data_IF_908055018594
#
_entry.id   IF_908055018594
#
_cell.length_a   1.000
_cell.length_b   1.000
_cell.length_c   1.000
_cell.angle_alpha   90.00
_cell.angle_beta   90.00
_cell.angle_gamma   90.00
#
_symmetry.space_group_name_H-M   'P 1'
#
loop_
_entity.id
_entity.type
_entity.pdbx_description
1 polymer ?
#
# COMPACT_ATOMS: atom_id res chain seq x y z
N UNK A 1 -1.39 15.05 -17.07
CA UNK A 1 -2.21 13.89 -16.50
C UNK A 1 -1.77 13.17 -15.29
N UNK A 2 -2.59 12.70 -14.29
CA UNK A 2 -2.70 11.81 -13.24
C UNK A 2 -2.15 10.18 -13.76
N UNK A 3 -1.05 9.88 -13.31
CA UNK A 3 -0.83 8.57 -14.07
C UNK A 3 -1.81 7.44 -13.04
N UNK A 4 -2.11 6.51 -13.30
CA UNK A 4 -3.28 6.04 -12.66
C UNK A 4 -2.90 4.45 -12.39
N UNK A 5 -2.21 3.87 -11.63
CA UNK A 5 -1.94 2.23 -11.46
C UNK A 5 -3.03 1.46 -9.95
N UNK A 6 -2.83 0.36 -10.07
CA UNK A 6 -3.26 -0.49 -9.12
C UNK A 6 -2.36 -1.34 -8.07
N UNK A 7 -2.51 -2.08 -7.17
CA UNK A 7 -1.80 -2.67 -6.54
C UNK A 7 -2.42 -4.45 -6.85
N UNK A 8 -0.98 -5.09 -6.72
CA UNK A 8 -1.53 -6.85 -6.66
C UNK A 8 -0.98 -7.72 -5.81
N UNK A 9 -1.53 -8.54 -5.28
CA UNK A 9 -0.87 -9.37 -3.78
C UNK A 9 -1.40 -10.74 -4.10
N UNK A 10 -0.73 -11.90 -4.49
CA UNK A 10 -0.98 -12.64 -4.77
C UNK A 10 -1.88 -13.93 -3.96
N UNK A 11 -1.54 -13.55 -2.64
CA UNK A 11 -2.10 -14.14 -1.75
C UNK A 11 -3.48 -13.95 -1.29
N UNK A 12 -4.10 -12.56 -1.67
CA UNK A 12 -5.18 -12.03 -1.91
C UNK A 12 -6.08 -12.49 -2.69
N UNK A 13 -5.13 -12.32 -4.34
CA UNK A 13 -5.73 -13.27 -4.94
C UNK A 13 -6.42 -14.90 -4.89
N UNK A 14 -5.43 -15.31 -4.27
CA UNK A 14 -6.15 -16.93 -4.10
C UNK A 14 -6.80 -17.34 -2.42
N UNK A 15 -6.91 -15.84 -1.44
CA UNK A 15 -7.96 -16.02 -0.82
C UNK A 15 -9.70 -15.39 -1.05
N UNK A 16 -9.73 -15.18 -2.45
CA UNK A 16 -10.60 -14.67 -2.91
C UNK A 16 -11.28 -15.84 -3.81
N UNK A 17 -10.18 -16.95 -4.33
CA UNK A 17 -10.70 -18.00 -5.09
C UNK A 17 -10.03 -18.19 -6.57
N UNK A 18 -9.08 -16.26 -6.73
CA UNK A 18 -8.60 -16.70 -8.05
C UNK A 18 -7.42 -17.63 -8.24
N UNK A 19 -7.30 -18.01 -9.26
CA UNK A 19 -5.54 -18.32 -9.91
C UNK A 19 -5.10 -16.83 -10.29
N UNK A 20 -3.78 -16.85 -9.19
CA UNK A 20 -3.17 -15.67 -8.98
C UNK A 20 -2.79 -15.02 -10.51
N UNK A 21 -2.06 -15.97 -11.60
CA UNK A 21 -1.40 -15.66 -12.14
C UNK A 21 -2.35 -15.65 -13.94
N UNK A 22 -3.34 -16.10 -13.34
CA UNK A 22 -4.91 -15.40 -14.28
C UNK A 22 -5.46 -13.98 -14.03
N UNK A 23 -5.30 -13.87 -13.26
CA UNK A 23 -5.75 -12.90 -12.55
C UNK A 23 -4.82 -11.42 -12.78
N UNK A 24 -3.17 -11.81 -12.34
CA UNK A 24 -2.30 -10.61 -12.77
C UNK A 24 -2.60 -10.65 -14.17
N UNK A 25 -2.50 -11.76 -14.84
CA UNK A 25 -2.44 -11.48 -16.08
C UNK A 25 -3.49 -10.51 -17.03
N UNK A 26 -4.69 -10.53 -16.44
CA UNK A 26 -5.75 -9.74 -16.43
C UNK A 26 -5.38 -8.13 -15.97
N UNK A 27 -4.66 -8.20 -15.09
CA UNK A 27 -4.71 -6.75 -14.17
C UNK A 27 -3.45 -6.41 -15.22
N UNK A 28 -2.70 -6.89 -16.05
CA UNK A 28 -1.75 -6.70 -16.87
C UNK A 28 -2.40 -6.13 -18.04
N UNK A 29 -2.69 -6.76 -18.56
CA UNK A 29 -4.08 -6.34 -19.70
C UNK A 29 -4.79 -5.10 -19.70
N UNK A 30 -5.07 -4.72 -18.40
CA UNK A 30 -5.85 -3.01 -18.38
C UNK A 30 -4.67 -2.43 -18.57
N UNK A 31 -3.29 -2.71 -18.98
CA UNK A 31 -2.21 -1.43 -18.96
C UNK A 31 -2.29 -0.28 -18.13
N UNK A 32 -2.46 -0.47 -16.60
CA UNK A 32 -2.43 0.51 -15.93
C UNK A 32 -0.85 1.51 -16.45
N UNK A 33 -0.70 2.12 -15.22
CA UNK A 33 0.91 2.77 -15.63
C UNK A 33 1.79 2.46 -14.73
N UNK A 34 1.40 1.88 -14.00
CA UNK A 34 2.30 0.98 -12.50
C UNK A 34 1.57 -0.11 -12.04
N UNK A 35 1.98 -1.26 -11.69
CA UNK A 35 1.42 -2.33 -10.68
C UNK A 35 2.38 -2.45 -9.73
N UNK A 36 1.28 -1.84 -8.15
CA UNK A 36 2.43 -2.33 -6.71
C UNK A 36 2.34 -3.62 -6.29
N UNK A 37 3.58 -4.27 -6.10
CA UNK A 37 3.64 -5.80 -5.76
C UNK A 37 4.44 -5.82 -4.30
N UNK A 38 4.28 -6.73 -4.09
CA UNK A 38 5.11 -7.16 -2.59
C UNK A 38 5.76 -8.27 -2.72
N UNK A 39 6.94 -8.40 -1.87
CA UNK A 39 7.75 -9.90 -1.69
C UNK A 39 7.18 -10.20 -0.51
N UNK A 40 6.90 -10.67 0.39
CA UNK A 40 6.15 -11.39 1.44
C UNK A 40 7.38 -12.15 1.41
N UNK A 41 7.93 -11.55 2.90
CA UNK A 41 8.88 -12.34 3.73
C UNK A 41 8.92 -14.02 4.22
N UNK A 42 7.81 -14.07 4.76
CA UNK A 42 6.87 -15.51 5.05
C UNK A 42 6.77 -16.12 3.89
N UNK A 43 6.40 -15.67 2.74
CA UNK A 43 6.07 -16.79 1.32
C UNK A 43 7.63 -16.70 1.27
N UNK A 44 8.53 -16.00 0.71
CA UNK A 44 10.12 -16.33 0.50
C UNK A 44 10.68 -17.07 1.48
N UNK A 45 10.86 -17.21 2.44
CA UNK A 45 10.91 -18.26 3.28
C UNK A 45 10.53 -19.90 4.03
N UNK A 46 9.24 -19.93 3.20
CA UNK A 46 8.61 -20.85 3.26
C UNK A 46 8.74 -21.54 1.79
N UNK A 47 8.95 -20.53 0.60
CA UNK A 47 8.68 -21.19 -0.88
C UNK A 47 9.18 -21.09 -1.47
N UNK A 48 10.38 -20.11 -1.55
CA UNK A 48 11.42 -19.30 -2.40
C UNK A 48 11.17 -18.56 -2.94
N UNK A 49 11.56 -18.31 -4.07
CA UNK A 49 11.26 -16.84 -4.79
C UNK A 49 10.42 -17.12 -6.40
N UNK A 50 10.00 -18.26 -6.30
CA UNK A 50 9.32 -18.54 -7.60
C UNK A 50 8.52 -17.97 -7.78
N UNK A 51 7.29 -17.69 -7.00
CA UNK A 51 5.81 -16.73 -6.95
C UNK A 51 6.31 -15.43 -7.45
N UNK A 52 7.21 -14.68 -6.83
CA UNK A 52 8.03 -13.37 -7.17
C UNK A 52 8.66 -13.40 -8.51
N UNK A 53 9.50 -14.50 -8.95
CA UNK A 53 9.71 -14.08 -10.15
C UNK A 53 9.02 -14.64 -11.17
N UNK A 54 8.12 -15.27 -11.01
CA UNK A 54 6.66 -15.56 -11.87
C UNK A 54 6.02 -13.94 -12.53
N UNK A 55 5.42 -13.44 -11.27
CA UNK A 55 5.00 -12.28 -10.91
C UNK A 55 5.89 -11.12 -11.62
N UNK A 56 7.02 -11.05 -11.80
CA UNK A 56 7.71 -9.82 -12.71
C UNK A 56 8.15 -10.39 -13.68
N UNK A 57 8.37 -11.67 -14.17
CA UNK A 57 8.52 -11.68 -15.80
C UNK A 57 7.35 -11.97 -16.19
N UNK A 58 6.12 -12.01 -15.52
CA UNK A 58 4.79 -12.08 -16.48
C UNK A 58 5.05 -10.59 -16.53
N UNK A 59 5.20 -9.58 -15.57
CA UNK A 59 5.01 -8.15 -16.25
C UNK A 59 6.20 -7.44 -17.08
N UNK A 60 7.22 -7.94 -17.37
CA UNK A 60 8.24 -7.97 -17.87
C UNK A 60 7.74 -8.27 -19.61
N UNK A 61 7.31 -9.48 -19.69
CA UNK A 61 6.64 -9.86 -20.92
C UNK A 61 5.55 -9.00 -21.42
N UNK A 62 5.02 -8.29 -20.52
CA UNK A 62 3.34 -7.05 -20.62
C UNK A 62 4.09 -6.15 -20.62
N UNK A 63 5.13 -5.68 -20.86
CA UNK A 63 5.80 -4.28 -21.00
C UNK A 63 5.51 -3.24 -19.62
N UNK A 64 4.93 -3.83 -18.38
CA UNK A 64 4.19 -3.90 -17.37
C UNK A 64 5.10 -3.08 -16.60
N UNK A 65 4.98 -1.48 -16.39
CA UNK A 65 5.78 -0.88 -14.82
C UNK A 65 5.69 -1.49 -13.58
N UNK A 66 6.37 -2.14 -12.78
CA UNK A 66 6.04 -2.74 -11.54
C UNK A 66 6.91 -1.41 -10.27
N UNK A 67 5.85 -1.39 -9.24
CA UNK A 67 6.68 -0.58 -7.69
C UNK A 67 6.77 -1.88 -7.12
N UNK A 68 7.80 -2.29 -6.19
CA UNK A 68 8.34 -3.53 -5.40
C UNK A 68 8.43 -3.06 -3.90
N UNK A 69 7.62 -3.39 -2.75
CA UNK A 69 7.17 -3.49 -1.74
C UNK A 69 8.50 -4.44 -1.11
N UNK A 70 9.34 -4.18 -0.11
CA UNK A 70 10.11 -5.03 0.28
C UNK A 70 10.07 -4.58 1.95
N UNK A 71 10.38 -5.66 2.85
CA UNK A 71 10.22 -5.50 4.34
C UNK A 71 9.50 -6.84 5.25
N UNK A 72 9.12 -6.48 6.33
CA UNK A 72 8.12 -7.26 7.19
C UNK A 72 6.99 -7.20 6.77
N UNK A 73 6.26 -5.53 6.20
CA UNK A 73 5.23 -5.43 6.25
C UNK A 73 5.11 -5.43 5.11
N UNK A 74 3.90 -6.38 4.07
CA UNK A 74 3.38 -5.91 2.61
C UNK A 74 1.89 -6.05 3.09
N UNK A 75 1.50 -6.13 1.42
CA UNK A 75 0.38 -5.02 1.00
C UNK A 75 -1.02 -6.34 1.45
N UNK A 76 -1.98 -5.53 1.93
CA UNK A 76 -2.86 -6.25 3.06
C UNK A 76 -2.75 -6.90 4.15
N UNK A 77 -4.42 -7.50 4.73
CA UNK A 77 -3.86 -8.13 5.87
C UNK A 77 -3.47 -9.47 6.11
N UNK A 78 -2.86 -9.95 7.04
CA UNK A 78 -2.63 -9.45 8.50
C UNK A 78 -1.51 -8.63 8.45
N UNK A 79 -0.60 -7.94 7.26
CA UNK A 79 0.03 -6.64 7.15
C UNK A 79 1.33 -7.32 7.57
N UNK A 80 1.55 -7.77 8.64
CA UNK A 80 3.33 -8.39 8.56
C UNK A 80 3.37 -10.00 8.15
N UNK A 81 4.43 -9.95 7.62
CA UNK A 81 4.69 -11.18 6.68
C UNK A 81 5.72 -11.93 7.18
N UNK A 82 6.31 -11.98 8.18
CA UNK A 82 7.33 -12.31 8.71
C UNK A 82 7.55 -14.14 8.89
N UNK A 83 8.84 -14.88 8.99
CA UNK A 83 9.20 -16.30 8.78
C UNK A 83 8.30 -16.35 10.49
N UNK A 84 7.65 -18.07 10.80
CA UNK A 84 7.21 -18.25 11.62
C UNK A 84 8.03 -18.19 12.91
N UNK A 85 7.56 -17.88 14.25
CA UNK A 85 8.07 -17.87 15.23
C UNK A 85 8.59 -16.00 15.19
N UNK A 86 8.91 -15.50 14.14
CA UNK A 86 9.31 -13.90 14.57
C UNK A 86 8.47 -12.84 15.12
N UNK A 87 8.65 -11.25 15.66
CA UNK A 87 8.20 -10.59 15.78
C UNK A 87 9.11 -9.50 15.38
N UNK A 88 8.50 -8.65 14.92
CA UNK A 88 9.18 -7.27 14.50
C UNK A 88 10.15 -6.43 15.68
N UNK A 89 9.55 -6.95 16.71
CA UNK A 89 10.38 -6.00 17.91
C UNK A 89 11.78 -6.72 18.20
N UNK A 90 11.84 -8.24 17.53
CA UNK A 90 13.46 -9.05 18.00
C UNK A 90 14.26 -8.33 16.92
N UNK A 91 15.15 -8.16 18.21
CA UNK A 91 16.58 -8.26 17.01
C UNK A 91 17.08 -8.91 16.06
N UNK A 92 16.99 -10.43 15.93
CA UNK A 92 16.79 -11.37 14.97
C UNK A 92 15.86 -10.78 13.85
N UNK A 93 14.76 -10.46 13.99
CA UNK A 93 13.81 -9.94 12.78
C UNK A 93 14.61 -8.69 12.57
N UNK A 94 14.96 -8.06 13.04
CA UNK A 94 15.53 -6.85 12.38
C UNK A 94 16.70 -7.18 11.69
N UNK A 95 17.27 -8.01 11.87
CA UNK A 95 19.09 -8.23 11.26
C UNK A 95 18.44 -9.47 9.99
N UNK A 96 17.35 -10.17 10.52
CA UNK A 96 17.27 -11.00 9.21
C UNK A 96 16.15 -10.20 8.16
N UNK A 97 15.74 -9.24 8.37
CA UNK A 97 14.89 -8.25 7.49
C UNK A 97 15.75 -7.68 6.24
N UNK A 98 16.70 -6.83 7.36
CA UNK A 98 17.81 -6.07 6.25
C UNK A 98 18.80 -6.65 5.79
N UNK A 99 18.78 -8.29 5.70
CA UNK A 99 19.42 -9.83 5.06
C UNK A 99 18.59 -9.63 3.91
N UNK A 100 17.51 -10.11 4.20
CA UNK A 100 16.35 -10.60 3.56
C UNK A 100 16.23 -8.98 2.18
N UNK A 101 15.72 -7.70 2.71
CA UNK A 101 16.08 -6.81 1.70
C UNK A 101 17.29 -6.18 1.27
N UNK A 102 18.22 -7.24 1.40
CA UNK A 102 19.47 -6.98 0.47
C UNK A 102 19.32 -7.87 -0.40
N UNK A 103 19.00 -9.13 -0.18
CA UNK A 103 19.02 -9.99 -1.19
C UNK A 103 17.82 -9.85 -2.36
N UNK A 104 16.87 -9.37 -1.98
CA UNK A 104 16.00 -8.81 -2.89
C UNK A 104 16.85 -7.93 -3.44
N UNK A 105 17.16 -7.06 -3.09
CA UNK A 105 17.58 -6.11 -3.84
C UNK A 105 18.59 -5.97 -4.86
N UNK A 106 19.35 -7.26 -4.12
CA UNK A 106 20.70 -7.89 -5.41
C UNK A 106 20.14 -9.00 -6.83
N UNK A 107 18.31 -9.33 -6.14
CA UNK A 107 18.09 -10.12 -7.02
C UNK A 107 17.36 -9.49 -8.06
N UNK A 108 16.66 -8.37 -8.06
CA UNK A 108 15.75 -7.65 -8.83
C UNK A 108 16.05 -6.37 -9.52
N UNK A 109 16.99 -5.88 -8.83
CA UNK A 109 17.42 -4.41 -9.72
C UNK A 109 17.87 -4.16 -11.19
N UNK A 110 18.17 -5.23 -11.69
CA UNK A 110 18.18 -5.46 -12.54
C UNK A 110 17.29 -5.60 -13.95
N UNK A 111 16.14 -6.09 -13.25
CA UNK A 111 14.98 -5.67 -14.03
C UNK A 111 14.25 -4.56 -14.05
N UNK A 112 13.99 -4.47 -15.89
CA UNK A 112 13.92 -3.34 -16.75
C UNK A 112 12.42 -2.72 -16.14
N UNK A 113 11.35 -3.93 -15.72
CA UNK A 113 10.08 -3.15 -15.31
C UNK A 113 10.05 -2.48 -14.23
N UNK A 114 11.19 -2.38 -13.04
CA UNK A 114 10.72 -1.92 -11.75
C UNK A 114 11.85 -0.94 -12.10
N UNK A 115 10.18 -0.02 -11.60
CA UNK A 115 10.32 1.64 -11.59
C UNK A 115 11.07 2.20 -10.49
N UNK A 116 10.58 1.98 -9.01
CA UNK A 116 10.51 1.95 -7.66
C UNK A 116 10.64 0.76 -6.93
N UNK A 117 11.28 1.04 -5.80
CA UNK A 117 11.51 0.25 -4.08
C UNK A 117 10.77 0.71 -2.75
N UNK A 118 9.76 0.54 -2.79
CA UNK A 118 9.00 0.25 -1.43
C UNK A 118 9.98 0.04 -0.29
N UNK A 119 9.95 0.27 0.62
CA UNK A 119 10.55 0.24 1.61
C UNK A 119 9.38 0.25 2.86
N UNK A 120 9.03 -1.09 3.37
CA UNK A 120 8.10 -1.44 4.11
C UNK A 120 6.57 -0.99 3.78
N UNK A 121 5.56 -2.07 3.80
CA UNK A 121 4.24 -1.12 3.93
C UNK A 121 3.88 0.07 5.32
N UNK A 122 3.27 0.89 5.59
CA UNK A 122 3.02 1.74 6.51
C UNK A 122 4.21 1.75 7.40
N UNK A 123 4.91 1.43 7.26
CA UNK A 123 6.04 1.03 8.67
C UNK A 123 5.86 1.61 9.89
N UNK A 124 5.17 2.72 10.03
CA UNK A 124 5.82 4.05 11.35
C UNK A 124 3.92 3.91 11.83
N UNK A 125 2.62 3.06 11.20
CA UNK A 125 1.62 3.23 11.82
C UNK A 125 1.30 2.21 12.06
N UNK A 126 0.81 1.60 13.09
CA UNK A 126 0.10 0.61 14.02
C UNK A 126 -0.80 0.08 13.40
N UNK A 127 -0.64 -1.18 13.08
CA UNK A 127 -1.60 -2.44 12.48
C UNK A 127 -1.60 -3.96 12.44
N UNK A 128 -2.49 -4.47 11.73
CA UNK A 128 -2.22 -6.20 11.71
C UNK A 128 -2.99 -6.61 13.35
N UNK A 129 -3.48 -8.01 13.38
CA UNK A 129 -4.10 -8.04 14.62
C UNK A 129 -3.26 -8.01 15.96
N UNK A 130 -1.92 -7.09 16.05
CA UNK A 130 -1.43 -7.08 17.04
C UNK A 130 -1.06 -5.70 17.15
N UNK A 131 -1.32 -4.95 16.67
CA UNK A 131 -0.64 -3.75 16.09
C UNK A 131 0.52 -3.08 16.32
N UNK A 132 1.56 -3.91 15.31
CA UNK A 132 3.01 -4.05 15.47
C UNK A 132 3.23 -2.28 14.72
N UNK A 133 4.42 -2.08 14.70
CA UNK A 133 4.89 -1.24 14.02
C UNK A 133 6.34 -1.53 13.78
N UNK A 134 6.94 -0.65 13.02
CA UNK A 134 8.52 -1.06 12.37
C UNK A 134 9.27 0.01 13.27
N UNK A 135 10.35 0.03 13.70
CA UNK A 135 11.28 0.84 14.09
C UNK A 135 11.86 1.74 13.29
N UNK A 136 12.39 2.88 13.19
CA UNK A 136 12.93 3.72 12.33
C UNK A 136 14.46 3.54 11.79
N UNK A 137 15.20 2.92 12.80
CA UNK A 137 16.69 2.86 12.75
C UNK A 137 16.37 1.81 11.37
N UNK A 138 15.74 0.49 11.35
CA UNK A 138 15.27 -0.62 11.27
C UNK A 138 15.29 -0.09 9.73
N UNK A 139 13.32 0.41 9.20
CA UNK A 139 13.48 1.38 7.95
C UNK A 139 14.43 1.77 7.30
N UNK A 140 15.50 2.89 8.02
CA UNK A 140 16.64 3.33 7.46
C UNK A 140 17.56 2.50 6.97
N UNK A 141 17.82 1.64 8.03
CA UNK A 141 19.23 0.28 7.73
C UNK A 141 18.49 -0.09 6.47
N UNK A 142 17.32 -0.65 6.23
CA UNK A 142 16.57 -1.21 5.23
C UNK A 142 16.93 -0.34 3.66
N UNK A 143 16.15 1.23 4.23
CA UNK A 143 16.54 2.10 2.82
C UNK A 143 17.89 2.27 2.19
N UNK A 144 18.55 2.34 3.35
CA UNK A 144 20.24 2.57 3.15
C UNK A 144 20.93 1.31 2.22
N UNK A 145 20.61 0.04 2.44
CA UNK A 145 21.34 -1.54 1.84
C UNK A 145 20.22 -1.13 0.32
N UNK A 146 19.02 -0.70 0.46
CA UNK A 146 18.72 -0.39 -1.20
C UNK A 146 19.31 0.38 -1.72
N UNK A 147 19.45 1.56 -1.74
CA UNK A 147 20.11 2.42 -1.86
C UNK A 147 22.01 2.05 -2.57
N UNK A 148 22.86 1.55 -1.61
CA UNK A 148 23.90 0.81 -2.00
C UNK A 148 24.01 -0.05 -2.89
N UNK A 149 22.73 -1.19 -3.55
CA UNK A 149 22.86 -1.82 -4.64
C UNK A 149 22.31 -1.35 -5.92
N UNK A 150 21.38 -0.26 -5.45
CA UNK A 150 20.13 -0.19 -6.84
C UNK A 150 20.03 1.66 -6.39
N UNK A 151 20.98 2.78 -6.65
CA UNK A 151 21.11 4.32 -5.94
C UNK A 151 20.63 4.78 -7.28
N UNK A 152 19.85 4.61 -8.05
CA UNK A 152 19.55 5.41 -9.27
C UNK A 152 17.66 5.11 -8.97
N UNK A 153 17.26 4.30 -8.88
CA UNK A 153 16.22 4.21 -8.58
C UNK A 153 15.46 4.97 -7.48
N UNK A 154 14.41 5.72 -7.68
CA UNK A 154 13.65 6.46 -6.13
C UNK A 154 12.91 5.21 -5.03
N UNK A 155 13.44 5.62 -4.05
CA UNK A 155 12.82 5.02 -2.77
C UNK A 155 11.40 5.46 -2.48
N UNK A 156 10.61 4.30 -1.79
CA UNK A 156 9.02 5.03 -1.17
C UNK A 156 9.16 4.61 0.14
N UNK A 157 8.31 5.61 0.66
CA UNK A 157 7.74 4.63 2.17
C UNK A 157 6.19 5.32 2.17
N UNK A 158 5.37 4.30 2.62
CA UNK A 158 3.77 5.12 2.64
C UNK A 158 3.61 5.18 4.43
N UNK A 159 2.84 5.55 3.97
CA UNK A 159 1.35 6.13 5.67
C UNK A 159 0.09 5.90 5.35
N UNK A 160 -0.30 5.08 6.18
CA UNK A 160 -2.21 5.95 5.97
C UNK A 160 -2.10 6.98 6.34
N UNK A 161 -3.18 7.53 5.05
CA UNK A 161 -2.96 9.11 5.63
C UNK A 161 -4.15 9.75 6.92
N UNK A 162 -4.24 10.72 7.33
CA UNK A 162 -5.40 10.75 8.26
C UNK A 162 -6.49 10.50 7.34
N UNK A 163 -7.09 10.01 8.75
CA UNK A 163 -8.46 9.63 8.54
C UNK A 163 -9.85 9.88 9.38
N UNK A 164 -9.32 9.85 10.58
CA UNK A 164 -10.26 10.97 11.54
C UNK A 164 -9.39 10.69 12.76
N UNK A 165 -9.69 11.70 14.04
CA UNK A 165 -8.70 11.98 15.03
C UNK A 165 -8.79 10.36 15.90
N UNK A 166 -9.50 9.59 16.09
CA UNK A 166 -9.76 8.31 16.97
C UNK A 166 -8.59 7.39 16.16
N UNK A 167 -9.16 7.04 14.64
CA UNK A 167 -8.16 6.01 13.93
C UNK A 167 -6.36 6.83 14.30
N UNK A 168 -6.35 7.86 13.86
CA UNK A 168 -5.29 8.45 13.58
C UNK A 168 -4.21 8.15 14.81
N UNK A 169 -5.34 8.32 16.28
CA UNK A 169 -4.77 8.37 17.71
C UNK A 169 -4.32 6.27 17.48
N UNK A 170 -5.29 5.95 17.42
CA UNK A 170 -5.07 4.54 17.50
C UNK A 170 -4.00 3.72 16.81
N UNK A 171 -4.02 4.55 15.93
CA UNK A 171 -2.73 3.53 14.48
C UNK A 171 -1.39 4.50 15.02
N UNK A 172 -1.35 5.42 15.57
CA UNK A 172 -0.01 6.31 15.93
C UNK A 172 1.05 5.64 17.04
N UNK A 173 2.03 5.41 16.56
CA UNK A 173 3.27 4.82 17.34
C UNK A 173 3.69 5.61 18.34
N UNK A 174 3.11 6.97 18.97
CA UNK A 174 3.69 7.71 19.95
C UNK A 174 2.64 7.62 21.02
N UNK A 175 2.47 6.37 21.67
CA UNK A 175 1.44 6.19 23.02
C UNK A 175 2.09 6.84 23.88
N UNK A 176 3.43 7.32 24.16
CA UNK A 176 4.29 7.60 25.58
C UNK A 176 3.21 8.99 26.43
N UNK A 177 3.00 8.57 27.16
CA UNK A 177 2.26 9.19 27.89
C UNK A 177 2.75 11.15 28.17
N UNK A 178 3.93 11.14 27.76
CA UNK A 178 4.37 12.54 28.36
C UNK A 178 3.89 13.55 26.97
N UNK A 179 4.67 12.75 25.66
CA UNK A 179 4.59 13.30 24.58
C UNK A 179 3.27 13.50 24.06
N UNK A 180 2.11 12.73 24.10
CA UNK A 180 1.00 12.63 24.48
C UNK A 180 -0.20 13.94 25.33
N UNK A 181 0.59 14.26 26.40
CA UNK A 181 0.32 15.54 27.19
C UNK A 181 0.48 16.53 26.58
N UNK A 182 1.42 16.67 26.05
CA UNK A 182 2.00 18.03 24.98
C UNK A 182 1.62 18.41 23.79
N UNK A 183 0.75 17.53 23.62
CA UNK A 183 0.48 17.49 21.75
C UNK A 183 1.31 17.38 20.55
N UNK A 184 2.67 16.81 21.01
CA UNK A 184 3.69 16.30 20.20
C UNK A 184 3.61 14.81 19.46
N UNK A 185 2.80 15.17 18.86
CA UNK A 185 2.47 13.49 17.93
C UNK A 185 3.83 13.96 16.68
N UNK A 186 4.46 12.55 16.45
CA UNK A 186 5.23 12.71 14.87
C UNK A 186 4.14 11.83 14.24
N UNK A 187 4.01 12.77 13.27
CA UNK A 187 2.69 12.01 12.09
C UNK A 187 3.84 11.23 11.48
N UNK A 188 3.40 9.47 11.25
CA UNK A 188 3.78 8.83 10.30
C UNK A 188 4.91 9.55 9.27
N UNK A 189 4.31 10.17 8.19
CA UNK A 189 4.64 10.91 7.44
C UNK A 189 5.92 11.61 7.38
N UNK A 190 5.81 12.20 8.40
CA UNK A 190 7.26 13.08 9.19
C UNK A 190 8.53 12.28 9.30
N UNK A 191 7.83 10.82 9.54
CA UNK A 191 9.02 9.84 10.09
C UNK A 191 9.13 9.38 8.76
N UNK A 192 8.62 9.05 7.69
CA UNK A 192 8.90 8.65 6.29
C UNK A 192 9.75 9.56 5.61
N UNK A 193 9.28 10.89 5.85
CA UNK A 193 9.86 12.25 5.35
C UNK A 193 11.15 12.72 4.86
N UNK A 194 11.88 12.52 6.89
CA UNK A 194 12.73 12.06 7.61
C UNK A 194 13.76 11.05 6.88
N UNK A 195 13.60 9.84 6.48
CA UNK A 195 14.37 8.97 5.81
C UNK A 195 14.65 8.89 4.40
N UNK A 196 13.35 9.82 3.84
CA UNK A 196 13.04 9.73 2.03
C UNK A 196 14.36 10.67 1.89
N UNK A 197 14.93 10.86 0.70
CA UNK A 197 15.89 11.66 -0.30
C UNK A 197 15.02 12.56 -1.32
N UNK A 198 15.92 13.43 -1.95
CA UNK A 198 15.44 14.20 -2.90
C UNK A 198 15.20 13.31 -3.94
N UNK A 199 13.97 13.46 -4.89
CA UNK A 199 13.53 12.66 -5.84
C UNK A 199 12.85 11.39 -5.51
N UNK A 200 12.88 11.16 -4.04
CA UNK A 200 11.78 9.54 -3.46
C UNK A 200 10.66 10.08 -3.43
N UNK A 201 9.48 9.25 -2.95
CA UNK A 201 8.65 9.27 -2.68
C UNK A 201 7.92 8.87 -1.44
N UNK A 202 7.19 10.27 -1.08
CA UNK A 202 6.02 9.90 0.13
C UNK A 202 4.89 9.08 -0.27
N UNK A 203 4.64 7.97 0.06
CA UNK A 203 3.17 7.61 -0.61
C UNK A 203 2.31 7.27 0.50
N UNK A 204 0.91 7.73 0.85
CA UNK A 204 -0.28 7.87 1.01
C UNK A 204 -1.46 6.98 0.70
N UNK A 205 -2.01 6.27 1.61
CA UNK A 205 -2.90 5.18 1.60
C UNK A 205 -4.19 5.87 2.32
N UNK A 206 -4.87 6.59 1.39
CA UNK A 206 -6.56 6.71 1.17
C UNK A 206 -7.66 6.46 1.28
N UNK A 207 -7.98 5.68 2.54
CA UNK A 207 -9.42 5.50 2.68
C UNK A 207 -10.62 6.40 3.07
N UNK A 208 -11.95 5.99 2.20
CA UNK A 208 -12.52 7.19 2.35
C UNK A 208 -13.76 6.72 3.53
N UNK A 209 -13.82 5.50 3.47
CA UNK A 209 -15.10 4.61 4.64
C UNK A 209 -14.34 3.31 4.95
N UNK A 210 -14.74 2.92 6.12
CA UNK A 210 -14.42 2.13 6.86
C UNK A 210 -15.13 0.90 7.48
N UNK A 211 -15.26 -0.39 7.10
CA UNK A 211 -16.05 -0.90 8.48
C UNK A 211 -15.87 -1.15 9.30
N UNK A 212 -16.44 -1.52 10.59
CA UNK A 212 -16.27 -1.63 12.04
C UNK A 212 -17.69 -2.37 12.76
N UNK A 213 -17.03 -3.35 13.20
CA UNK A 213 -18.35 -4.07 14.55
C UNK A 213 -18.70 -2.73 15.75
N UNK A 214 -19.80 -2.64 16.06
CA UNK A 214 -19.81 -1.73 17.44
C UNK A 214 -19.98 -3.01 18.38
N UNK A 215 -20.28 -2.44 19.92
CA UNK A 215 -20.29 -3.26 20.92
C UNK A 215 -21.24 -4.12 21.07
N UNK A 216 -22.33 -4.23 19.52
CA UNK A 216 -23.31 -5.37 19.72
C UNK A 216 -23.52 -6.25 18.76
N UNK A 217 -22.06 -6.46 17.80
CA UNK A 217 -21.33 -7.15 16.83
C UNK A 217 -22.38 -6.68 15.76
N UNK A 218 -22.84 -5.04 15.51
CA UNK A 218 -23.88 -4.77 14.64
C UNK A 218 -22.37 -4.16 13.69
N UNK A 219 -22.80 -4.39 12.49
CA UNK A 219 -21.89 -4.16 11.25
C UNK A 219 -22.20 -2.17 11.10
N UNK A 220 -21.38 -0.95 11.27
CA UNK A 220 -21.20 0.10 11.07
C UNK A 220 -20.34 0.62 9.98
N UNK A 221 -19.90 1.59 9.46
CA UNK A 221 -19.25 2.71 8.53
C UNK A 221 -18.91 3.44 8.98
N UNK A 222 -17.98 3.91 9.31
CA UNK A 222 -17.05 4.95 9.96
C UNK A 222 -16.35 5.94 8.53
N UNK A 223 -16.42 7.06 8.56
CA UNK A 223 -16.47 7.79 7.12
C UNK A 223 -15.11 9.03 7.70
N UNK A 224 -14.04 8.95 6.82
CA UNK A 224 -13.30 9.79 6.65
C UNK A 224 -13.70 10.73 7.14
N UNK A 225 -12.89 12.11 8.08
CA UNK A 225 -12.98 13.32 8.61
C UNK A 225 -12.88 14.41 7.21
N UNK A 226 -13.85 15.31 7.39
CA UNK A 226 -14.03 16.67 6.11
C UNK A 226 -12.70 17.04 5.50
N UNK A 227 -11.67 16.96 6.59
CA UNK A 227 -10.30 17.22 6.24
C UNK A 227 -9.56 16.65 5.77
N UNK A 228 -9.72 15.25 5.39
CA UNK A 228 -8.59 15.00 5.24
C UNK A 228 -8.00 15.03 4.05
N UNK A 229 -8.49 14.82 2.88
CA UNK A 229 -8.05 15.65 1.41
C UNK A 229 -6.88 17.01 1.58
N UNK A 230 -7.47 17.53 2.33
CA UNK A 230 -6.84 18.78 3.21
C UNK A 230 -5.66 18.33 3.81
N UNK A 231 -5.66 17.65 4.15
CA UNK A 231 -4.21 17.14 4.66
C UNK A 231 -3.27 16.06 3.68
N UNK A 232 -3.95 15.45 3.07
CA UNK A 232 -3.46 15.21 1.56
C UNK A 232 -2.81 16.24 0.68
N UNK A 233 -3.20 17.82 0.18
CA UNK A 233 -2.49 18.71 -0.38
C UNK A 233 -1.60 19.31 0.74
N UNK A 234 -1.78 19.36 1.74
CA UNK A 234 -0.86 19.69 3.17
C UNK A 234 0.53 18.78 2.75
N UNK A 235 0.43 17.89 2.72
CA UNK A 235 1.27 16.66 2.62
C UNK A 235 1.92 17.03 1.29
N UNK A 236 1.60 17.28 0.12
CA UNK A 236 2.18 17.13 -1.10
C UNK A 236 2.75 18.67 -1.29
N UNK A 237 2.03 19.24 -0.24
CA UNK A 237 3.19 20.50 -0.45
C UNK A 237 4.80 20.59 0.44
N UNK A 238 4.48 19.89 1.76
CA UNK A 238 5.56 19.98 2.52
C UNK A 238 6.61 18.68 1.80
N UNK A 239 5.86 17.67 1.11
CA UNK A 239 7.47 16.76 0.39
C UNK A 239 7.62 17.58 -0.79
N UNK A 240 7.01 18.27 -2.19
CA UNK A 240 7.69 18.83 -2.61
C UNK A 240 8.08 19.99 -2.39
N UNK A 241 7.77 20.93 -1.30
CA UNK A 241 9.38 21.86 -0.47
C UNK A 241 10.46 21.17 -0.56
N UNK A 242 10.53 19.74 -0.20
CA UNK A 242 11.69 18.96 0.44
C UNK A 242 12.25 18.12 -0.93
N UNK A 243 11.71 18.82 -2.28
CA UNK A 243 12.33 18.06 -3.78
C UNK A 243 12.01 16.52 -3.42
N UNK A 244 10.65 16.17 -2.90
CA UNK A 244 10.22 14.79 -2.98
C UNK A 244 9.06 14.86 -3.41
N UNK A 245 8.46 13.29 -4.17
CA UNK A 245 7.23 13.48 -4.65
C UNK A 245 6.30 13.12 -4.04
N UNK A 246 4.92 12.55 -4.33
CA UNK A 246 3.93 12.62 -3.08
C UNK A 246 2.74 11.56 -4.49
N UNK A 247 2.61 10.49 -4.20
CA UNK A 247 1.95 9.67 -4.39
C UNK A 247 0.90 9.26 -3.63
N UNK A 248 -0.54 8.83 -4.13
CA UNK A 248 -1.45 7.84 -3.28
C UNK A 248 -1.15 6.34 -3.87
N UNK A 249 -0.92 5.96 -3.15
CA UNK A 249 -0.66 4.15 -3.26
C UNK A 249 -1.65 3.47 -2.55
N UNK A 250 -2.62 3.86 -2.34
CA UNK A 250 -4.35 3.19 -1.91
C UNK A 250 -5.40 4.33 -1.92
N UNK A 251 -5.25 4.46 -2.94
CA UNK A 251 -6.88 5.08 -2.92
C UNK A 251 -7.90 4.03 -2.83
N UNK A 252 -8.79 4.10 -2.38
CA UNK A 252 -9.46 3.08 -1.79
C UNK A 252 -10.66 3.03 -2.88
N UNK A 253 -10.51 1.50 -4.00
CA UNK A 253 -11.03 1.48 -4.78
C UNK A 253 -11.77 -0.02 -4.37
N UNK A 254 -11.89 -0.78 -3.41
CA UNK A 254 -12.85 -1.57 -2.80
C UNK A 254 -13.26 -1.60 -1.36
N UNK A 255 -14.33 -2.05 -0.70
CA UNK A 255 -15.33 -2.12 0.18
C UNK A 255 -14.09 -2.63 1.79
N UNK A 256 -13.99 -1.79 2.60
CA UNK A 256 -13.48 -2.22 3.81
C UNK A 256 -14.53 -2.96 4.75
N UNK A 257 -14.84 -3.79 4.33
CA UNK A 257 -16.08 -4.16 5.58
C UNK A 257 -15.77 -4.75 6.73
N UNK A 258 -16.64 -4.54 7.78
CA UNK A 258 -16.28 -5.18 9.10
C UNK A 258 -16.18 -6.84 8.94
N UNK A 259 -16.78 -7.55 8.23
CA UNK A 259 -17.09 -8.55 8.44
C UNK A 259 -16.11 -9.47 6.96
N UNK A 260 -15.91 -10.57 6.92
CA UNK A 260 -15.13 -11.28 5.53
C UNK A 260 -16.43 -10.83 4.28
N UNK A 261 -16.02 -10.00 3.05
CA UNK A 261 -16.80 -9.70 1.90
C UNK A 261 -17.60 -10.90 1.52
N UNK A 262 -18.85 -10.61 0.92
CA UNK A 262 -19.80 -11.69 0.49
C UNK A 262 -20.08 -11.13 -0.94
N UNK A 263 -21.21 -11.29 -1.90
CA UNK A 263 -21.68 -10.97 -2.95
C UNK A 263 -22.26 -10.31 -2.74
N UNK A 264 -22.60 -9.87 -1.82
CA UNK A 264 -23.83 -8.67 -1.89
C UNK A 264 -23.55 -7.23 -1.30
N UNK A 265 -24.47 -6.62 -1.71
CA UNK A 265 -23.87 -5.06 -2.16
C UNK A 265 -22.89 -4.72 -0.89
N UNK A 266 -21.89 -4.33 -0.84
CA UNK A 266 -21.36 -3.86 0.43
C UNK A 266 -21.93 -2.11 1.29
N UNK A 267 -21.25 -1.97 1.80
CA UNK A 267 -21.93 -1.06 3.23
C UNK A 267 -20.83 -0.01 3.14
N UNK A 268 -19.65 -0.47 2.45
CA UNK A 268 -18.44 0.83 3.42
C UNK A 268 -18.42 1.82 1.82
N UNK A 269 -18.52 1.20 0.47
CA UNK A 269 -17.68 1.50 -0.69
C UNK A 269 -19.61 1.03 -1.93
N UNK A 270 -19.15 2.08 -2.28
CA UNK A 270 -19.85 1.51 -3.89
C UNK A 270 -19.22 1.90 -5.24
N UNK A 271 -19.44 1.07 -5.97
CA UNK A 271 -18.45 1.45 -7.31
C UNK A 271 -18.27 2.72 -7.88
N UNK A 272 -19.43 3.97 -7.92
CA UNK A 272 -19.16 5.10 -8.50
C UNK A 272 -18.09 6.08 -7.57
N UNK A 273 -17.77 6.07 -6.21
CA UNK A 273 -17.15 6.54 -5.19
C UNK A 273 -15.96 6.67 -5.72
N UNK A 274 -15.52 5.65 -6.49
CA UNK A 274 -14.13 5.33 -7.25
C UNK A 274 -13.45 6.17 -8.15
N UNK A 275 -14.67 7.19 -8.72
CA UNK A 275 -14.29 8.36 -10.04
C UNK A 275 -14.51 9.73 -8.85
N UNK A 276 -14.96 10.13 -8.12
CA UNK A 276 -15.35 10.62 -7.15
C UNK A 276 -13.77 11.02 -6.37
N UNK A 277 -12.88 10.14 -6.04
CA UNK A 277 -11.91 9.85 -5.21
C UNK A 277 -10.87 10.28 -6.14
N UNK A 278 -10.87 9.59 -6.99
CA UNK A 278 -9.37 9.71 -7.90
C UNK A 278 -10.02 10.79 -8.90
N UNK A 279 -10.86 11.86 -8.93
CA UNK A 279 -11.03 13.01 -9.80
C UNK A 279 -10.86 14.01 -8.48
N UNK A 280 -11.21 13.91 -7.36
CA UNK A 280 -10.72 15.09 -6.37
C UNK A 280 -9.18 14.74 -5.67
N UNK A 281 -8.41 13.45 -5.88
CA UNK A 281 -6.42 13.82 -5.81
C UNK A 281 -6.40 14.34 -7.32
N UNK A 282 -6.67 13.75 -8.08
CA UNK A 282 -6.35 15.08 -9.70
C UNK A 282 -6.37 16.21 -8.82
N UNK A 283 -7.67 16.83 -8.76
CA UNK A 283 -7.55 18.68 -8.37
C UNK A 283 -7.05 18.62 -7.14
N UNK A 284 -6.31 18.13 -6.54
CA UNK A 284 -5.31 18.51 -5.84
C UNK A 284 -4.09 18.84 -6.09
N UNK A 285 -4.05 17.91 -7.48
CA UNK A 285 -2.25 18.02 -7.82
C UNK A 285 -1.75 16.19 -7.76
N UNK A 286 -2.22 15.36 -7.33
CA UNK A 286 -1.82 14.02 -7.04
C UNK A 286 -1.15 13.24 -8.51
N UNK A 287 -0.10 13.39 -8.43
CA UNK A 287 0.14 13.19 -9.84
C UNK A 287 0.07 11.45 -10.20
N UNK A 288 0.26 10.91 -9.19
CA UNK A 288 0.03 8.93 -9.49
C UNK A 288 -0.90 8.76 -8.13
N UNK A 289 -1.25 8.15 -8.76
CA UNK A 289 -2.66 7.45 -7.69
C UNK A 289 -2.76 6.05 -8.15
N UNK A 290 -2.87 5.19 -7.27
CA UNK A 290 -3.05 3.60 -6.85
C UNK A 290 -3.62 3.34 -6.55
N UNK A 291 -5.01 2.59 -7.44
CA UNK A 291 -6.29 2.29 -6.98
C UNK A 291 -6.01 0.89 -5.60
N UNK A 292 -6.75 0.26 -4.43
CA UNK A 292 -6.37 -0.58 -3.94
C UNK A 292 -7.93 -1.25 -4.20
N UNK A 293 -7.56 -2.82 -4.51
CA UNK A 293 -8.43 -3.73 -4.64
C UNK A 293 -8.63 -4.43 -6.23
N UNK A 294 -7.65 -4.51 -6.66
CA UNK A 294 -7.21 -5.05 -7.98
C UNK A 294 -8.01 -6.98 -8.29
N UNK A 295 -8.21 -6.98 -7.20
CA UNK A 295 -8.90 -9.24 -6.84
C UNK A 295 -9.78 -9.26 -6.73
N UNK A 296 -10.10 -8.14 -5.71
CA UNK A 296 -11.15 -7.66 -5.58
C UNK A 296 -12.96 -7.60 -7.17
N UNK A 297 -12.03 -6.57 -7.94
CA UNK A 297 -13.00 -6.08 -8.79
C UNK A 297 -12.59 -7.48 -9.92
N UNK A 298 -11.78 -8.58 -10.10
CA UNK A 298 -12.11 -9.37 -10.48
C UNK A 298 -13.20 -10.92 -9.84
N UNK A 299 -12.42 -10.72 -8.81
CA UNK A 299 -13.58 -11.71 -7.76
C UNK A 299 -14.78 -11.13 -8.55
N UNK A 300 -15.17 -9.85 -8.56
CA UNK A 300 -16.71 -9.50 -8.54
C UNK A 300 -17.35 -9.92 -9.55
N UNK A 301 -16.57 -9.52 -10.77
CA UNK A 301 -16.51 -9.74 -12.00
C UNK A 301 -16.88 -10.85 -12.63
N UNK A 302 -15.92 -12.31 -12.13
CA UNK A 302 -16.06 -13.56 -12.26
C UNK A 302 -17.26 -14.11 -11.41
N UNK A 303 -17.88 -13.38 -10.45
CA UNK A 303 -19.36 -13.65 -9.69
C UNK A 303 -20.51 -12.80 -10.11
N UNK A 304 -20.26 -12.42 -11.70
CA UNK A 304 -21.57 -11.69 -12.28
C UNK A 304 -21.89 -10.24 -11.60
N UNK A 305 -20.79 -9.67 -11.29
CA UNK A 305 -20.97 -8.13 -10.92
C UNK A 305 -19.74 -7.55 -11.29
N UNK A 306 -19.92 -7.13 -12.66
CA UNK A 306 -18.74 -6.35 -13.18
C UNK A 306 -18.56 -4.79 -12.72
N UNK A 307 -19.68 -4.13 -12.04
CA UNK A 307 -19.91 -2.51 -11.52
C UNK A 307 -18.29 -2.32 -11.53
N UNK A 308 -17.28 -2.99 -10.36
CA UNK A 308 -15.95 -2.50 -9.99
C UNK A 308 -15.32 -2.54 -10.99
N UNK A 309 -15.10 -3.37 -12.23
CA UNK A 309 -13.90 -3.43 -13.09
C UNK A 309 -14.41 -2.18 -14.32
N UNK A 310 -15.52 -2.45 -13.92
CA UNK A 310 -16.22 -1.06 -15.58
C UNK A 310 -15.92 0.16 -14.64
N UNK A 311 -16.28 0.12 -13.55
CA UNK A 311 -16.46 1.78 -12.70
C UNK A 311 -14.73 2.62 -12.98
N UNK A 312 -13.72 0.86 -12.50
CA UNK A 312 -11.87 1.33 -12.81
C UNK A 312 -11.95 1.04 -14.39
N UNK A 313 -12.24 1.11 -15.16
CA UNK A 313 -12.32 0.88 -16.79
C UNK A 313 -12.32 2.55 -16.70
N UNK A 314 -13.38 3.13 -16.28
CA UNK A 314 -14.43 4.38 -17.33
C UNK A 314 -13.42 5.43 -16.32
N UNK A 315 -12.77 5.47 -14.68
CA UNK A 315 -11.64 6.48 -14.48
C UNK A 315 -10.50 6.31 -15.75
N UNK A 316 -10.04 5.11 -15.54
CA UNK A 316 -9.24 4.87 -16.63
C UNK A 316 -9.15 5.52 -17.72
N UNK A 317 -9.75 5.61 -18.28
CA UNK A 317 -9.96 6.43 -19.83
C UNK A 317 -10.24 7.17 -19.96
N UNK A 318 -11.29 8.40 -18.76
CA UNK A 318 -10.94 9.55 -18.63
C UNK A 318 -9.84 10.38 -18.36
N UNK A 319 -8.58 9.88 -17.75
CA UNK A 319 -6.93 10.35 -17.28
C UNK A 319 -6.54 9.82 -18.75
N UNK A 320 -6.60 9.00 -19.72
CA UNK A 320 -5.80 9.09 -20.57
C UNK A 320 -5.78 10.08 -21.82
#
# INVERSE_FOLDING_TARGET
MAALGTSFARWRAEALGLDYRAAFGRICAMRFALIRLSASWQEIARFGYGHLDWLLGAAERAGQPVLLTVGMKALGWPEFYLPEGMRPDEAAAQRGVIAHVRELARRYRDSPMLTAWQIENEPFNRSGPRAWWIPRPVVRAEAAVVRSLDGDRPLMITSFAHFDEGLDRSSSRDQSGWRRRLGLKLPAEREALSILQRGDILGLDVYRSIGWLDADGRERVAHAAPDQLAAVAQWLRIATAQGKRLWVTEAQAEPWEARRQTHADPLSLQPGAIDELVNRLVGIGVETILLWGSEYWLWRADNGDPRWIDAVSLVKTALA
#
